data_IF_036192843665
#
_entry.id   IF_036192843665
#
_cell.length_a   1.000
_cell.length_b   1.000
_cell.length_c   1.000
_cell.angle_alpha   90.00
_cell.angle_beta   90.00
_cell.angle_gamma   90.00
#
_symmetry.space_group_name_H-M   'P 1'
#
loop_
_entity.id
_entity.type
_entity.pdbx_description
1 polymer ?
#
# COMPACT_ATOMS: atom_id res chain seq x y z
N UNK A 1 15.85 0.22 1.34
CA UNK A 1 14.84 -0.43 0.06
C UNK A 1 13.65 -0.46 0.73
N UNK A 2 12.90 -0.36 0.11
CA UNK A 2 11.07 -1.04 0.65
C UNK A 2 10.33 -1.88 -0.71
N UNK A 3 10.51 -2.66 -0.31
CA UNK A 3 9.60 -3.97 -1.28
C UNK A 3 8.41 -4.54 -0.64
N UNK A 4 7.52 -4.44 -1.58
CA UNK A 4 5.85 -4.71 -1.42
C UNK A 4 6.22 -6.17 -2.59
N UNK A 5 5.66 -7.13 -2.25
CA UNK A 5 5.48 -8.57 -3.16
C UNK A 5 4.35 -9.32 -3.14
N UNK A 6 3.37 -8.79 -3.82
CA UNK A 6 1.85 -9.40 -3.40
C UNK A 6 1.44 -9.01 -2.38
N UNK A 7 1.40 -7.99 -1.83
CA UNK A 7 0.81 -7.76 -0.64
C UNK A 7 -0.66 -7.62 -0.70
N UNK A 8 -1.61 -7.85 -0.01
CA UNK A 8 -2.64 -7.89 0.33
C UNK A 8 -3.48 -7.17 1.57
N UNK A 9 -3.93 -6.30 1.94
CA UNK A 9 -4.78 -6.20 3.50
C UNK A 9 -5.94 -6.20 3.68
N UNK A 10 -6.83 -6.45 4.30
CA UNK A 10 -8.09 -6.80 4.69
C UNK A 10 -7.99 -6.38 6.42
N UNK A 11 -9.27 -5.43 6.92
CA UNK A 11 -9.68 -5.57 7.72
C UNK A 11 -11.25 -6.39 8.69
N UNK A 12 -11.11 -6.63 10.20
CA UNK A 12 -12.45 -7.33 10.45
C UNK A 12 -13.82 -6.72 9.61
N UNK A 13 -14.44 -7.82 9.12
CA UNK A 13 -15.55 -6.98 8.33
C UNK A 13 -15.43 -6.03 7.36
N UNK A 14 -14.39 -6.12 6.67
CA UNK A 14 -14.31 -4.63 5.50
C UNK A 14 -13.72 -5.73 4.04
N UNK A 15 -14.03 -5.57 3.29
CA UNK A 15 -13.79 -5.97 1.94
C UNK A 15 -12.23 -5.52 1.97
N UNK A 16 -11.32 -6.71 1.00
CA UNK A 16 -10.19 -6.20 1.04
C UNK A 16 -9.79 -4.73 0.73
N UNK A 17 -8.51 -4.21 1.28
CA UNK A 17 -8.51 -2.62 1.28
C UNK A 17 -7.20 -2.30 0.48
N UNK A 18 -6.45 -3.44 0.33
CA UNK A 18 -4.96 -3.65 -0.50
C UNK A 18 -5.06 -4.84 -1.20
N UNK A 19 -5.36 -4.91 -2.81
CA UNK A 19 -5.46 -6.29 -3.39
C UNK A 19 -3.69 -6.24 -3.96
N UNK A 20 -3.27 -7.35 -3.87
CA UNK A 20 -1.77 -7.81 -4.37
C UNK A 20 -1.00 -6.57 -5.18
N UNK A 21 -0.66 -5.74 -4.26
CA UNK A 21 0.01 -4.62 -4.42
C UNK A 21 1.50 -4.90 -4.08
N UNK A 22 2.19 -4.85 -5.36
CA UNK A 22 3.43 -4.92 -5.82
C UNK A 22 4.34 -3.47 -6.01
N UNK A 23 5.80 -3.23 -5.66
CA UNK A 23 6.12 -2.57 -6.04
C UNK A 23 7.71 -2.36 -5.30
N UNK A 24 8.84 -1.76 -5.79
CA UNK A 24 9.85 -1.21 -5.27
C UNK A 24 10.28 0.31 -5.16
N UNK A 25 10.97 0.48 -3.81
CA UNK A 25 11.32 1.67 -3.41
C UNK A 25 12.78 1.95 -3.07
N UNK A 26 13.75 2.48 -4.56
CA UNK A 26 15.39 2.58 -3.98
C UNK A 26 15.74 3.41 -3.12
N UNK A 27 17.11 3.00 -2.47
CA UNK A 27 17.67 4.24 -1.36
C UNK A 27 17.60 5.34 -2.06
N UNK A 28 17.12 6.39 -1.30
CA UNK A 28 17.27 7.37 -1.88
C UNK A 28 15.98 8.31 -2.89
N UNK A 29 14.86 7.62 -3.33
CA UNK A 29 14.07 7.87 -3.98
C UNK A 29 13.06 9.20 -2.99
N UNK A 30 12.53 9.44 -3.74
CA UNK A 30 11.49 10.48 -3.07
C UNK A 30 9.88 10.30 -3.66
N UNK A 31 9.18 9.71 -2.87
CA UNK A 31 7.78 9.06 -3.49
C UNK A 31 6.44 9.21 -3.20
N UNK A 32 5.47 9.57 -3.86
CA UNK A 32 4.23 10.22 -3.66
C UNK A 32 3.48 9.14 -3.48
N UNK A 33 2.41 9.20 -2.49
CA UNK A 33 1.29 8.15 -2.57
C UNK A 33 -0.22 8.81 -2.55
N UNK A 34 -0.34 9.08 -3.93
CA UNK A 34 -1.86 9.39 -4.41
C UNK A 34 -3.19 8.56 -4.35
N UNK A 35 -4.03 9.59 -4.91
CA UNK A 35 -5.84 8.78 -5.10
C UNK A 35 -6.76 8.81 -4.39
N UNK A 36 -7.77 8.58 -4.58
CA UNK A 36 -9.14 8.97 -3.88
C UNK A 36 -9.24 8.58 -2.73
N UNK A 37 -10.21 9.87 -2.17
CA UNK A 37 -10.48 9.19 -0.21
C UNK A 37 -10.77 7.38 -0.49
N UNK A 38 -10.46 6.95 0.55
CA UNK A 38 -10.70 5.41 1.08
C UNK A 38 -9.65 4.34 -0.13
N UNK A 39 -8.88 5.05 -0.97
CA UNK A 39 -8.31 4.18 -1.78
C UNK A 39 -7.18 3.12 -1.32
N UNK A 40 -6.96 3.30 0.39
CA UNK A 40 -6.08 2.21 1.51
C UNK A 40 -4.38 3.51 1.47
N UNK A 41 -4.46 4.47 1.05
CA UNK A 41 -3.29 5.18 1.13
C UNK A 41 -3.19 5.04 2.68
N UNK A 42 -3.61 5.67 3.97
CA UNK A 42 -3.52 5.41 4.75
C UNK A 42 -2.97 3.28 5.60
N UNK A 43 -3.80 2.75 4.80
CA UNK A 43 -3.60 1.72 4.92
C UNK A 43 -2.07 0.99 4.85
N UNK A 44 -1.57 1.20 3.24
CA UNK A 44 -0.31 1.27 3.11
C UNK A 44 0.43 1.61 4.07
N UNK A 45 0.20 2.76 4.40
CA UNK A 45 1.89 3.48 5.02
C UNK A 45 1.64 3.12 6.41
N UNK A 46 0.95 2.44 7.33
CA UNK A 46 0.57 1.53 8.20
C UNK A 46 1.68 -0.11 8.26
N UNK A 47 1.20 -0.41 7.42
CA UNK A 47 2.21 -1.92 6.96
C UNK A 47 4.12 -1.94 6.79
#
# INVERSE_FOLDING_TARGET
>A
MIQFDNVSKRYPGSDEILKNISFNIDAGEFVFITGHSGAGKSTLLKL
#
